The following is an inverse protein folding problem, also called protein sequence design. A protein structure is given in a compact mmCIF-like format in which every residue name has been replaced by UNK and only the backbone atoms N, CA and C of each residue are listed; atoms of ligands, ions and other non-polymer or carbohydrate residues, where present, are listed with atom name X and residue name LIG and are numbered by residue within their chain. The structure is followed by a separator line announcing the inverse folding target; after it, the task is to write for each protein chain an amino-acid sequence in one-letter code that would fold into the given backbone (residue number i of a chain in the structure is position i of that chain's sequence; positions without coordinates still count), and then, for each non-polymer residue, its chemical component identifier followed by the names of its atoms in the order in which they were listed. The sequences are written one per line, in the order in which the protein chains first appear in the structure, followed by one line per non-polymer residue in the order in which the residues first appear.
data_IF_455191508209
#
_entry.id   IF_455191508209
#
_cell.length_a   1.000
_cell.length_b   1.000
_cell.length_c   1.000
_cell.angle_alpha   90.00
_cell.angle_beta   90.00
_cell.angle_gamma   90.00
#
_symmetry.space_group_name_H-M   'P 1'
#
loop_
_entity.id
_entity.type
_entity.pdbx_description
1 polymer ?
#
# COMPACT_ATOMS: atom_id res chain seq x y z
N UNK A 1 36.02 4.38 9.67
CA UNK A 1 34.94 3.57 8.67
C UNK A 1 34.42 1.97 9.04
N UNK A 2 33.37 2.28 9.14
CA UNK A 2 32.98 0.76 9.39
C UNK A 2 31.93 0.27 7.75
N UNK A 3 31.74 -0.47 7.51
CA UNK A 3 30.90 -1.18 6.53
C UNK A 3 30.12 -2.36 6.92
N UNK A 4 28.98 -2.37 6.59
CA UNK A 4 27.69 -3.67 6.63
C UNK A 4 27.67 -3.94 5.61
N UNK A 5 27.28 -5.15 4.72
CA UNK A 5 26.39 -5.53 3.39
C UNK A 5 25.13 -5.84 4.24
N UNK A 6 24.05 -5.13 3.00
CA UNK A 6 23.05 -5.57 3.31
C UNK A 6 22.03 -6.25 1.96
N UNK A 7 21.25 -7.14 1.99
CA UNK A 7 20.60 -8.10 1.41
C UNK A 7 20.27 -6.73 0.22
N UNK A 8 20.50 -5.83 -0.17
CA UNK A 8 19.75 -4.91 -1.02
C UNK A 8 20.84 -3.48 -1.26
N UNK A 9 22.20 -3.93 -0.91
CA UNK A 9 23.72 -2.80 -1.03
C UNK A 9 24.33 -2.84 0.36
N UNK A 10 24.92 -1.63 0.93
CA UNK A 10 26.36 -1.55 1.66
C UNK A 10 25.71 -0.12 2.10
N UNK A 11 25.70 -0.32 3.54
CA UNK A 11 25.75 0.53 4.63
C UNK A 11 27.39 0.79 5.31
N UNK A 12 27.51 1.56 4.97
CA UNK A 12 28.50 2.80 5.70
C UNK A 12 28.89 3.72 6.42
N UNK A 13 29.48 3.33 7.85
CA UNK A 13 29.03 4.22 8.72
C UNK A 13 30.88 4.82 8.90
N UNK A 14 30.73 6.46 8.85
CA UNK A 14 32.34 7.52 9.27
C UNK A 14 32.27 8.29 9.74
N UNK A 15 32.77 9.01 10.38
CA UNK A 15 33.10 10.04 11.21
C UNK A 15 33.73 11.14 10.48
N UNK A 16 32.56 12.16 9.70
CA UNK A 16 33.33 13.32 9.39
C UNK A 16 34.18 14.39 10.04
N UNK A 17 33.38 14.11 11.20
CA UNK A 17 34.40 15.19 12.13
C UNK A 17 34.56 14.32 13.87
N UNK A 18 35.38 14.31 14.18
CA UNK A 18 35.68 13.34 15.35
C UNK A 18 37.21 13.95 16.51
N UNK A 19 36.71 15.19 17.10
CA UNK A 19 37.12 15.62 18.09
C UNK A 19 36.89 15.60 19.68
N UNK A 20 37.70 15.98 20.77
CA UNK A 20 36.97 16.34 22.02
C UNK A 20 35.61 16.61 22.57
N UNK A 21 35.26 17.98 21.49
CA UNK A 21 34.33 19.13 21.76
C UNK A 21 33.04 18.49 20.44
N UNK A 22 33.43 17.88 19.68
CA UNK A 22 32.19 17.25 18.72
C UNK A 22 32.82 15.65 17.97
N UNK A 23 31.50 15.43 17.42
CA UNK A 23 31.50 14.39 16.98
C UNK A 23 30.53 13.94 16.55
N UNK A 24 30.54 14.04 14.51
CA UNK A 24 29.22 14.10 13.68
C UNK A 24 30.20 12.07 13.13
N UNK A 25 28.52 11.76 12.96
CA UNK A 25 28.80 10.36 12.77
C UNK A 25 27.72 10.60 11.45
N UNK A 26 28.20 10.16 10.17
CA UNK A 26 27.21 10.12 9.28
C UNK A 26 27.03 8.63 8.69
N UNK A 27 25.44 8.32 8.68
CA UNK A 27 25.46 6.48 7.52
C UNK A 27 24.90 7.29 6.00
N UNK A 28 25.63 6.47 5.51
CA UNK A 28 25.59 5.93 4.43
C UNK A 28 25.05 5.24 3.61
N UNK A 29 23.76 4.95 3.42
CA UNK A 29 23.25 3.62 2.41
C UNK A 29 23.54 3.84 1.05
N UNK A 30 24.34 2.49 0.16
CA UNK A 30 24.41 2.67 -1.23
C UNK A 30 23.47 0.94 -1.49
N UNK A 31 22.67 1.62 -2.11
CA UNK A 31 21.18 0.65 -2.37
C UNK A 31 21.95 0.28 -3.73
N UNK A 32 21.83 -0.84 -4.27
CA UNK A 32 22.28 -2.18 -5.15
C UNK A 32 20.32 -1.95 -5.66
N UNK A 33 20.04 -1.36 -6.79
CA UNK A 33 18.82 -1.54 -7.44
C UNK A 33 18.61 -3.09 -7.48
N UNK A 34 19.60 -3.86 -8.56
CA UNK A 34 19.08 -5.15 -8.76
C UNK A 34 19.20 -6.39 -7.72
N UNK A 35 19.51 -5.72 -6.68
CA UNK A 35 19.44 -6.94 -5.39
C UNK A 35 18.39 -6.95 -4.78
N UNK A 36 18.08 -4.87 -4.66
CA UNK A 36 16.28 -4.69 -4.06
C UNK A 36 15.76 -5.74 -4.74
N UNK A 37 15.35 -5.39 -6.23
CA UNK A 37 14.26 -5.86 -6.44
C UNK A 37 14.42 -7.61 -6.88
N UNK A 38 15.50 -7.87 -6.64
CA UNK A 38 14.89 -9.31 -6.26
C UNK A 38 14.57 -9.64 -4.85
N UNK A 39 14.71 -9.15 -3.74
CA UNK A 39 13.64 -9.17 -2.75
C UNK A 39 12.08 -9.17 -3.28
N UNK A 40 11.80 -10.03 -2.21
CA UNK A 40 10.47 -10.90 -2.18
C UNK A 40 9.36 -9.17 -2.09
N UNK A 41 9.61 -8.33 -1.35
CA UNK A 41 9.04 -7.15 -0.58
C UNK A 41 8.63 -6.22 -1.67
N UNK A 42 9.70 -6.39 -2.27
CA UNK A 42 9.61 -4.89 -3.42
C UNK A 42 9.43 -5.35 -4.79
N UNK A 43 9.55 -6.28 -5.22
CA UNK A 43 8.51 -7.10 -6.32
C UNK A 43 7.28 -6.45 -6.76
N UNK A 44 6.74 -6.41 -5.80
CA UNK A 44 5.14 -5.70 -5.91
C UNK A 44 5.34 -4.30 -6.32
N UNK A 45 5.94 -3.42 -6.17
CA UNK A 45 5.55 -2.05 -6.53
C UNK A 45 6.52 -1.66 -7.93
N UNK A 46 6.17 -2.55 -8.60
CA UNK A 46 6.79 -2.53 -10.29
C UNK A 46 5.76 -1.58 -11.34
N UNK A 47 5.25 -1.09 -10.86
CA UNK A 47 3.84 -0.34 -11.45
C UNK A 47 4.78 1.18 -11.97
N UNK A 48 6.71 1.84 -11.74
CA UNK A 48 6.64 2.48 -12.21
C UNK A 48 7.64 2.29 -13.09
N UNK A 49 7.37 2.49 -14.38
CA UNK A 49 8.42 2.51 -16.02
C UNK A 49 9.70 3.13 -15.59
N UNK A 50 9.48 4.07 -14.35
CA UNK A 50 10.97 4.70 -14.05
C UNK A 50 12.29 4.32 -13.32
N UNK A 51 11.80 3.15 -12.58
CA UNK A 51 12.52 2.43 -11.63
C UNK A 51 13.72 3.37 -10.91
N UNK A 52 13.50 4.67 -10.56
CA UNK A 52 14.11 5.49 -9.49
C UNK A 52 13.72 5.07 -7.68
N UNK A 53 14.79 5.02 -7.70
CA UNK A 53 14.70 4.28 -6.14
C UNK A 53 14.54 5.89 -5.08
N UNK A 54 14.94 6.59 -5.60
CA UNK A 54 14.93 8.20 -5.15
C UNK A 54 13.31 8.34 -4.84
N UNK A 55 12.87 8.66 -5.91
CA UNK A 55 11.24 9.07 -5.99
C UNK A 55 10.28 7.96 -4.58
N UNK A 56 10.98 7.23 -3.72
CA UNK A 56 10.07 6.24 -3.27
C UNK A 56 10.26 6.42 -1.43
N UNK A 57 9.24 7.06 -1.00
CA UNK A 57 9.35 7.64 0.79
C UNK A 57 9.89 6.42 1.00
N UNK A 58 9.20 4.98 0.87
CA UNK A 58 10.06 3.86 1.93
C UNK A 58 11.58 3.77 2.07
N UNK A 59 12.26 4.31 0.56
CA UNK A 59 13.88 4.17 1.02
C UNK A 59 14.25 5.37 2.01
N UNK A 60 13.75 6.31 2.28
CA UNK A 60 14.03 6.56 3.73
C UNK A 60 13.57 6.51 5.03
N UNK A 61 12.64 5.71 5.06
CA UNK A 61 11.92 4.78 6.01
C UNK A 61 12.62 3.34 6.14
N UNK A 62 12.08 2.56 5.56
CA UNK A 62 12.32 1.06 6.10
C UNK A 62 13.50 0.47 5.40
N UNK A 63 14.30 1.18 4.32
CA UNK A 63 15.69 1.00 3.83
C UNK A 63 16.72 1.73 5.21
N UNK A 64 16.78 2.72 5.63
CA UNK A 64 17.39 3.39 6.27
C UNK A 64 17.24 2.48 7.83
N UNK A 65 16.09 1.93 8.42
CA UNK A 65 16.30 1.31 9.79
C UNK A 65 16.57 -0.02 9.53
N UNK A 66 16.70 -0.42 8.23
CA UNK A 66 17.18 -1.90 8.19
C UNK A 66 18.96 -1.45 8.26
N UNK A 67 19.60 -0.55 7.71
CA UNK A 67 20.61 -0.08 7.70
C UNK A 67 21.34 0.57 9.10
N UNK A 68 20.56 1.05 9.87
CA UNK A 68 20.42 1.55 10.80
C UNK A 68 20.88 0.50 12.35
N UNK A 69 19.76 -0.03 11.96
CA UNK A 69 19.99 -1.97 13.06
C UNK A 69 21.07 -2.45 12.37
N UNK A 70 21.98 -2.72 11.04
CA UNK A 70 22.86 -3.03 11.24
C UNK A 70 24.07 -2.84 11.17
N UNK A 71 24.17 -1.37 11.33
CA UNK A 71 25.13 -0.56 11.59
C UNK A 71 25.46 -0.30 12.98
N UNK A 72 24.25 -0.22 13.58
CA UNK A 72 24.54 0.29 14.91
C UNK A 72 23.69 -0.70 16.12
N UNK A 73 23.31 -1.99 15.80
CA UNK A 73 23.18 -2.86 16.75
C UNK A 73 23.40 -3.14 18.35
N UNK A 74 24.86 -3.09 18.64
CA UNK A 74 24.86 -2.57 19.70
C UNK A 74 24.35 -1.66 20.53
N UNK A 75 24.93 -0.63 19.47
CA UNK A 75 24.39 0.87 20.48
C UNK A 75 23.03 1.35 20.81
N UNK A 76 22.29 0.10 19.89
CA UNK A 76 20.67 -0.03 19.90
C UNK A 76 20.16 -0.92 21.12
N UNK A 77 21.01 -1.91 21.18
CA UNK A 77 20.86 -2.92 22.12
C UNK A 77 20.71 -2.73 23.96
N UNK A 78 19.63 -3.35 24.56
CA UNK A 78 19.21 -2.68 25.87
C UNK A 78 19.92 -3.46 27.07
N UNK A 79 20.57 -4.73 26.57
CA UNK A 79 20.81 -5.42 27.60
C UNK A 79 22.60 -5.46 28.02
N UNK A 80 23.36 -4.48 27.62
CA UNK A 80 24.65 -4.26 27.81
C UNK A 80 24.93 -2.76 27.56
N UNK A 81 24.61 -1.94 28.34
CA UNK A 81 24.57 -0.94 28.29
C UNK A 81 26.43 -0.57 27.85
N UNK A 82 26.87 0.27 27.29
CA UNK A 82 28.04 0.88 26.98
C UNK A 82 28.02 2.00 28.46
N UNK A 83 28.84 2.59 29.13
CA UNK A 83 29.40 3.51 30.26
C UNK A 83 28.94 4.66 29.35
N UNK A 84 29.66 4.46 28.21
CA UNK A 84 29.18 5.97 27.55
C UNK A 84 27.55 6.25 27.18
N UNK A 85 26.75 5.17 26.40
CA UNK A 85 25.45 5.37 26.44
C UNK A 85 24.19 5.62 27.69
N UNK A 86 24.81 5.88 28.79
CA UNK A 86 23.80 6.24 29.59
C UNK A 86 23.67 7.39 29.96
N UNK A 87 24.58 8.33 29.46
CA UNK A 87 24.61 9.62 29.86
C UNK A 87 23.95 10.75 28.82
N UNK A 88 22.83 11.12 29.08
CA UNK A 88 22.15 11.73 27.83
C UNK A 88 22.93 13.34 27.51
N UNK A 89 23.40 13.28 26.22
CA UNK A 89 24.17 14.44 25.38
C UNK A 89 23.13 14.83 24.97
N UNK A 90 23.88 16.36 24.24
CA UNK A 90 22.86 17.05 23.19
C UNK A 90 23.30 16.69 21.89
N UNK A 91 22.20 15.96 21.53
CA UNK A 91 22.52 15.36 20.19
C UNK A 91 21.69 16.34 18.89
N UNK A 92 21.92 15.93 17.89
CA UNK A 92 21.60 16.55 16.57
C UNK A 92 21.54 15.49 15.21
N UNK A 93 20.31 15.23 14.92
CA UNK A 93 20.53 14.64 13.94
C UNK A 93 19.98 14.95 12.72
N UNK A 94 20.02 14.64 11.13
CA UNK A 94 19.45 15.06 10.18
C UNK A 94 19.54 14.15 9.35
N UNK A 95 17.78 13.54 9.02
CA UNK A 95 17.43 12.38 7.99
C UNK A 95 16.51 13.43 6.67
N UNK A 96 17.37 12.71 5.60
CA UNK A 96 16.54 13.71 3.74
C UNK A 96 15.65 12.90 3.73
N UNK A 97 14.91 13.01 2.86
CA UNK A 97 13.58 12.96 2.40
C UNK A 97 12.79 11.68 3.25
N UNK A 98 12.21 11.98 4.59
CA UNK A 98 11.78 11.74 5.52
C UNK A 98 9.85 11.80 5.05
N UNK A 99 9.48 10.69 4.69
CA UNK A 99 7.81 10.77 4.39
C UNK A 99 7.04 11.28 5.48
N UNK A 100 6.13 12.16 5.28
CA UNK A 100 5.00 12.45 6.25
C UNK A 100 4.53 14.18 6.25
N UNK A 101 3.98 14.27 6.81
CA UNK A 101 3.25 16.04 7.17
C UNK A 101 4.01 16.95 8.26
N UNK A 102 4.30 18.02 7.82
CA UNK A 102 4.45 18.64 9.32
C UNK A 102 4.29 18.09 11.02
N UNK A 103 2.88 17.97 10.51
CA UNK A 103 2.10 18.13 12.07
C UNK A 103 2.29 16.65 11.94
N UNK A 104 2.43 15.80 11.38
CA UNK A 104 3.08 14.17 11.55
C UNK A 104 4.13 13.90 12.26
N UNK A 105 5.37 14.81 11.70
CA UNK A 105 6.23 14.03 12.15
C UNK A 105 6.35 14.84 13.75
N UNK A 106 6.19 16.41 13.83
CA UNK A 106 5.79 16.97 15.23
C UNK A 106 5.29 16.04 16.03
N UNK A 107 3.79 15.24 15.74
CA UNK A 107 3.44 14.95 16.74
C UNK A 107 3.87 13.43 17.14
N UNK A 108 4.71 12.68 16.40
CA UNK A 108 5.73 11.60 16.93
C UNK A 108 6.93 11.93 17.46
N UNK A 109 7.54 13.26 17.24
CA UNK A 109 9.12 13.10 17.85
C UNK A 109 9.15 14.26 18.48
N UNK A 110 8.26 15.61 18.89
CA UNK A 110 8.25 16.85 20.35
C UNK A 110 7.64 15.97 21.20
N UNK A 111 6.87 15.06 21.51
CA UNK A 111 6.28 14.62 22.84
C UNK A 111 7.66 13.78 23.51
N UNK A 112 8.66 13.59 22.65
CA UNK A 112 10.16 12.88 22.92
C UNK A 112 11.37 13.45 23.27
N UNK A 113 10.50 14.88 23.92
CA UNK A 113 11.45 16.14 23.68
C UNK A 113 12.33 16.49 22.66
N UNK A 114 12.70 15.95 21.43
CA UNK A 114 12.75 16.66 20.07
C UNK A 114 12.28 18.03 19.35
N UNK A 115 12.96 19.01 19.04
CA UNK A 115 12.46 19.89 18.34
C UNK A 115 13.08 19.28 17.07
N UNK A 116 11.67 19.54 16.41
CA UNK A 116 11.76 19.53 15.36
C UNK A 116 11.98 20.63 14.13
N UNK A 117 13.20 20.94 13.19
CA UNK A 117 12.84 21.39 12.12
C UNK A 117 13.11 20.89 11.04
N UNK A 118 12.16 21.43 9.85
CA UNK A 118 11.91 20.82 8.46
C UNK A 118 12.50 21.78 7.74
N UNK A 119 13.51 21.08 6.42
CA UNK A 119 13.80 22.19 5.64
C UNK A 119 13.16 21.19 4.17
N UNK A 120 12.22 22.35 3.15
CA UNK A 120 11.93 21.58 2.13
C UNK A 120 12.55 22.38 0.73
N UNK A 121 13.96 23.08 1.06
CA UNK A 121 14.47 23.77 0.04
C UNK A 121 14.76 22.87 -1.40
N UNK A 122 14.91 21.05 -1.07
CA UNK A 122 15.12 20.10 -1.99
C UNK A 122 13.93 19.78 -2.69
N UNK A 123 13.28 20.51 -2.53
CA UNK A 123 12.00 20.28 -3.49
C UNK A 123 11.88 19.96 -5.01
N UNK A 124 11.66 19.31 -5.68
CA UNK A 124 11.62 19.75 -7.25
C UNK A 124 9.85 19.50 -7.40
N UNK A 125 9.37 20.86 -8.23
CA UNK A 125 8.02 21.18 -8.67
C UNK A 125 7.79 20.04 -9.23
N UNK A 126 6.28 19.21 -8.67
CA UNK A 126 5.31 18.63 -9.10
C UNK A 126 5.46 17.47 -8.65
N UNK A 127 6.26 16.84 -7.20
CA UNK A 127 6.11 16.06 -6.83
C UNK A 127 6.02 15.45 -4.94
N UNK A 128 5.28 14.50 -4.50
CA UNK A 128 5.16 14.92 -3.60
C UNK A 128 6.27 14.90 -2.10
N UNK A 129 6.47 15.84 -1.64
CA UNK A 129 7.55 16.55 -0.78
C UNK A 129 7.90 15.59 0.53
N UNK A 130 9.28 15.43 0.47
CA UNK A 130 9.62 14.57 1.68
C UNK A 130 10.63 15.70 2.49
N UNK A 131 10.43 16.04 3.47
CA UNK A 131 11.44 17.23 3.73
C UNK A 131 12.92 16.69 4.35
N UNK A 132 13.69 17.45 4.44
CA UNK A 132 14.80 17.05 5.55
C UNK A 132 14.18 17.23 6.97
N UNK A 133 14.28 16.40 7.87
CA UNK A 133 14.14 16.68 9.05
C UNK A 133 15.42 16.76 10.16
N UNK A 134 15.40 17.89 10.44
CA UNK A 134 16.73 17.60 11.69
C UNK A 134 15.78 17.57 13.23
N UNK A 135 16.29 16.80 13.93
CA UNK A 135 15.62 16.84 15.40
C UNK A 135 16.94 17.15 16.15
N UNK A 136 16.72 17.68 17.04
CA UNK A 136 17.74 18.40 17.83
C UNK A 136 17.14 18.14 19.79
N UNK A 137 18.19 17.81 20.48
CA UNK A 137 17.45 17.71 21.94
C UNK A 137 18.42 16.71 22.86
N UNK A 138 18.68 16.62 24.22
CA UNK A 138 19.11 15.95 25.14
C UNK A 138 18.67 14.47 25.50
N UNK A 139 19.62 13.64 25.04
CA UNK A 139 18.95 12.48 24.97
C UNK A 139 20.25 11.43 25.04
N UNK A 140 20.06 10.01 25.05
CA UNK A 140 21.30 9.27 25.01
C UNK A 140 21.15 8.60 23.38
N UNK A 141 21.97 8.14 23.04
CA UNK A 141 22.40 7.67 21.68
C UNK A 141 21.61 6.32 21.26
N UNK A 142 21.24 5.62 22.35
CA UNK A 142 20.51 4.83 22.30
C UNK A 142 19.01 5.47 22.12
N UNK A 143 18.14 6.04 22.56
CA UNK A 143 16.77 6.53 22.65
C UNK A 143 16.79 7.16 21.40
N UNK A 144 17.75 8.12 20.79
CA UNK A 144 17.55 8.47 19.13
C UNK A 144 17.60 7.42 18.30
N UNK A 145 18.66 6.74 18.25
CA UNK A 145 18.38 5.40 17.29
C UNK A 145 17.14 4.25 17.82
N UNK A 146 16.63 4.08 18.75
CA UNK A 146 15.24 3.59 18.57
C UNK A 146 14.38 4.14 18.44
N UNK A 147 14.43 5.71 18.51
CA UNK A 147 12.88 6.29 17.84
C UNK A 147 13.47 6.76 16.55
N UNK A 148 14.22 6.75 15.62
CA UNK A 148 14.16 6.46 14.54
C UNK A 148 14.24 5.31 14.01
N UNK A 149 14.46 4.44 14.40
CA UNK A 149 14.09 3.14 13.86
C UNK A 149 12.64 2.73 14.18
N UNK A 150 12.01 2.87 15.28
CA UNK A 150 10.43 2.65 15.37
C UNK A 150 9.62 3.89 14.71
N UNK A 151 9.96 4.87 14.62
CA UNK A 151 9.03 6.06 14.37
C UNK A 151 9.13 6.76 12.20
N UNK A 152 10.15 6.17 12.24
CA UNK A 152 10.33 6.42 10.47
C UNK A 152 9.34 5.69 9.88
N UNK A 153 9.55 4.24 9.93
CA UNK A 153 8.71 3.60 9.42
C UNK A 153 7.50 3.69 9.41
N UNK A 154 6.73 4.17 10.43
CA UNK A 154 5.22 4.96 11.18
C UNK A 154 5.26 6.15 10.32
N UNK A 155 5.91 6.83 9.50
CA UNK A 155 5.41 7.71 8.43
C UNK A 155 5.35 7.36 7.54
N UNK A 156 5.90 6.41 6.58
CA UNK A 156 5.31 6.45 5.43
C UNK A 156 4.22 5.32 4.99
N UNK A 157 3.31 5.29 6.36
CA UNK A 157 2.36 4.26 6.65
C UNK A 157 2.31 3.35 7.13
N UNK A 158 3.75 2.52 7.13
CA UNK A 158 3.84 0.98 7.55
C UNK A 158 5.27 0.45 7.25
N UNK A 159 5.16 -0.44 8.10
CA UNK A 159 7.01 -1.43 7.40
C UNK A 159 6.33 -2.33 5.94
N UNK A 160 7.19 -2.02 5.21
CA UNK A 160 7.23 -2.47 3.61
C UNK A 160 8.41 -4.32 4.34
N UNK A 161 8.05 -4.66 5.25
CA UNK A 161 8.58 -6.39 5.22
C UNK A 161 8.06 -7.02 6.25
N UNK A 162 8.40 -8.02 6.05
CA UNK A 162 7.16 -9.23 7.27
C UNK A 162 7.36 -8.76 8.46
N UNK A 163 6.33 -8.58 9.73
CA UNK A 163 6.14 -8.67 10.96
C UNK A 163 6.11 -9.81 11.03
N UNK A 164 6.84 -10.24 12.10
CA UNK A 164 6.53 -11.77 12.56
C UNK A 164 6.38 -11.28 14.12
N UNK A 165 6.42 -12.28 14.88
CA UNK A 165 6.66 -12.45 16.26
C UNK A 165 7.50 -11.70 16.52
N UNK A 166 8.58 -11.82 16.39
CA UNK A 166 10.37 -11.15 16.64
C UNK A 166 9.81 -9.32 16.50
N UNK A 167 9.08 -8.82 15.75
CA UNK A 167 8.92 -7.45 15.69
C UNK A 167 8.49 -7.25 16.82
N UNK A 168 7.48 -7.84 17.57
CA UNK A 168 7.12 -7.60 18.73
C UNK A 168 7.61 -7.35 19.90
N UNK A 169 8.43 -8.59 20.01
CA UNK A 169 9.63 -8.41 21.18
C UNK A 169 10.40 -7.07 20.87
N UNK A 170 11.25 -6.73 19.47
CA UNK A 170 11.85 -5.89 19.71
C UNK A 170 10.58 -4.56 19.86
N UNK A 171 9.78 -4.30 19.23
CA UNK A 171 9.12 -3.37 19.74
C UNK A 171 8.89 -2.40 21.18
N UNK A 172 8.46 -4.35 21.92
CA UNK A 172 8.25 -3.93 23.44
C UNK A 172 9.33 -4.09 23.82
N UNK A 173 10.91 -4.27 23.70
CA UNK A 173 12.07 -3.74 23.75
C UNK A 173 12.74 -2.65 24.04
N UNK A 174 12.57 -2.41 22.68
CA UNK A 174 13.09 -0.82 22.17
C UNK A 174 12.19 0.59 22.56
N UNK A 175 10.87 -0.07 22.55
CA UNK A 175 10.08 1.60 22.60
C UNK A 175 9.28 0.97 24.17
N UNK A 176 9.78 0.41 25.34
CA UNK A 176 9.41 0.07 26.56
C UNK A 176 9.12 1.87 27.59
N UNK A 177 10.68 2.37 27.48
CA UNK A 177 10.90 3.28 28.27
C UNK A 177 9.66 4.47 28.04
N UNK A 178 9.05 4.89 26.53
CA UNK A 178 8.55 5.81 26.03
C UNK A 178 7.35 5.28 25.39
N UNK A 179 7.50 4.55 24.73
CA UNK A 179 5.92 4.24 23.92
C UNK A 179 4.34 4.04 24.69
N UNK A 180 4.16 3.71 26.15
CA UNK A 180 3.30 3.54 26.44
C UNK A 180 2.80 4.73 27.23
N UNK A 181 3.95 6.03 27.39
CA UNK A 181 2.76 7.30 27.60
C UNK A 181 3.01 8.04 26.57
N UNK A 182 3.07 7.75 25.29
CA UNK A 182 3.22 8.37 24.23
C UNK A 182 1.89 8.60 23.70
N UNK A 183 1.34 10.13 23.47
CA UNK A 183 0.24 10.27 22.80
C UNK A 183 -0.15 9.87 21.75
N UNK A 184 0.63 9.69 21.16
CA UNK A 184 -0.11 8.66 19.36
C UNK A 184 0.37 7.23 19.32
N UNK A 185 0.42 6.90 21.13
CA UNK A 185 0.46 5.49 21.07
C UNK A 185 0.28 4.45 20.30
N UNK A 186 -1.37 4.67 19.70
CA UNK A 186 -2.28 3.43 19.20
C UNK A 186 -1.85 3.37 17.67
N UNK A 187 -1.76 5.01 17.11
CA UNK A 187 -1.30 5.29 15.53
C UNK A 187 -0.16 4.90 15.46
N UNK A 188 1.03 5.08 16.43
CA UNK A 188 2.12 4.16 16.16
C UNK A 188 2.34 2.72 16.09
N UNK A 189 1.52 1.81 17.66
CA UNK A 189 1.57 0.59 17.18
C UNK A 189 0.79 -0.19 15.78
N UNK A 190 -0.49 0.69 15.55
CA UNK A 190 -0.84 0.18 14.77
C UNK A 190 -0.32 0.04 12.90
N UNK A 191 0.52 1.34 12.93
CA UNK A 191 1.20 1.57 11.38
C UNK A 191 2.44 0.98 11.64
N UNK A 192 3.13 0.69 12.58
CA UNK A 192 4.42 -0.32 12.93
C UNK A 192 4.17 -1.78 12.65
N UNK A 193 2.89 -1.95 13.26
CA UNK A 193 2.40 -3.32 13.44
C UNK A 193 1.75 -4.23 11.63
N UNK A 194 1.33 -2.71 10.71
CA UNK A 194 0.78 -3.19 10.19
C UNK A 194 0.18 -4.08 9.53
N UNK A 195 -1.39 -4.44 9.16
CA UNK A 195 -2.08 -5.26 8.99
C UNK A 195 -2.44 -6.70 9.54
N UNK A 196 -1.41 -6.96 10.63
CA UNK A 196 -2.05 -7.81 11.56
C UNK A 196 -2.75 -7.43 13.02
N UNK A 197 -4.11 -7.65 12.92
CA UNK A 197 -4.57 -7.26 14.31
C UNK A 197 -4.12 -8.40 15.22
N UNK A 198 -3.68 -9.49 15.17
CA UNK A 198 -3.66 -10.37 16.34
C UNK A 198 -2.37 -9.82 16.90
N UNK A 199 -1.49 -9.20 16.47
CA UNK A 199 0.12 -8.36 16.68
C UNK A 199 -0.15 -7.14 17.52
N UNK A 200 -1.31 -6.43 16.84
CA UNK A 200 -1.51 -5.10 17.71
C UNK A 200 -2.13 -5.57 19.40
N UNK A 201 -3.10 -6.24 19.49
CA UNK A 201 -3.29 -6.68 20.74
C UNK A 201 -2.04 -7.31 21.69
N UNK A 202 -1.87 -8.19 21.22
CA UNK A 202 -0.81 -8.95 21.57
C UNK A 202 0.52 -7.69 22.23
N UNK A 203 0.99 -6.48 21.57
CA UNK A 203 1.68 -5.89 21.46
C UNK A 203 1.72 -4.98 22.85
N UNK A 204 0.59 -4.48 22.83
CA UNK A 204 -0.67 -3.74 23.48
C UNK A 204 -0.72 -4.34 25.06
N UNK A 205 -0.94 -5.68 25.15
CA UNK A 205 -0.81 -6.28 26.65
C UNK A 205 0.56 -6.30 26.85
N UNK A 206 1.75 -6.64 26.38
CA UNK A 206 3.10 -6.74 26.72
C UNK A 206 3.53 -5.00 27.13
N UNK A 207 3.27 -4.03 26.62
CA UNK A 207 3.44 -2.99 26.99
C UNK A 207 2.85 -2.33 28.16
N UNK A 208 2.03 -2.75 28.03
CA UNK A 208 0.58 -2.35 29.36
C UNK A 208 0.99 -3.24 30.72
N UNK A 209 1.59 -3.96 30.79
CA UNK A 209 1.70 -4.87 32.00
C UNK A 209 0.06 -5.11 32.30
N UNK A 210 0.13 -5.48 33.76
CA UNK A 210 -1.25 -6.20 34.26
C UNK A 210 -2.50 -5.30 34.10
N UNK A 211 -2.01 -3.89 34.37
CA UNK A 211 -2.87 -2.76 34.32
C UNK A 211 -3.83 -2.47 32.72
N UNK A 212 -3.49 -2.98 31.64
CA UNK A 212 -3.81 -2.48 30.29
C UNK A 212 -4.60 -4.00 29.96
N UNK A 213 -5.41 -4.76 30.85
CA UNK A 213 -6.36 -5.89 30.18
C UNK A 213 -7.82 -5.24 29.35
N UNK A 214 -8.13 -4.25 30.32
CA UNK A 214 -9.19 -3.86 30.07
C UNK A 214 -9.05 -2.97 28.67
N UNK A 215 -8.56 -1.98 28.39
CA UNK A 215 -8.37 -1.57 27.13
C UNK A 215 -7.97 -2.49 25.76
N UNK A 216 -7.35 -3.83 26.27
CA UNK A 216 -7.25 -4.61 25.09
C UNK A 216 -8.19 -5.15 24.86
N UNK A 217 -9.29 -5.49 25.82
CA UNK A 217 -10.50 -6.13 25.53
C UNK A 217 -12.04 -5.31 24.46
N UNK A 218 -11.36 -4.00 24.80
CA UNK A 218 -12.62 -2.85 23.96
C UNK A 218 -12.47 -3.07 22.42
N UNK A 219 -11.00 -3.21 22.37
CA UNK A 219 -9.80 -2.92 20.85
C UNK A 219 -10.41 -4.45 20.11
N UNK A 220 -10.61 -5.56 20.76
CA UNK A 220 -10.69 -7.14 20.05
C UNK A 220 -12.04 -7.54 19.92
N UNK A 221 -12.96 -6.41 20.87
CA UNK A 221 -14.57 -6.82 20.08
C UNK A 221 -14.63 -5.79 19.28
N UNK A 222 -14.03 -4.89 18.34
CA UNK A 222 -14.48 -4.82 17.53
C UNK A 222 -14.21 -6.01 16.14
N UNK A 223 -15.35 -6.13 15.54
CA UNK A 223 -16.22 -6.89 14.57
C UNK A 223 -15.47 -8.36 13.83
N UNK A 224 -15.44 -9.39 14.39
CA UNK A 224 -15.22 -10.50 14.22
C UNK A 224 -15.88 -11.03 13.09
N UNK A 225 -17.16 -10.99 12.89
CA UNK A 225 -18.01 -11.39 11.94
C UNK A 225 -18.36 -10.88 10.56
N UNK A 226 -17.65 -10.31 9.89
CA UNK A 226 -17.88 -9.24 8.91
C UNK A 226 -16.78 -9.65 7.95
N UNK A 227 -16.84 -10.15 7.00
CA UNK A 227 -15.99 -10.33 5.62
C UNK A 227 -14.88 -9.32 5.69
N UNK A 228 -13.89 -9.49 5.59
CA UNK A 228 -12.71 -8.31 4.82
C UNK A 228 -13.48 -7.92 3.49
N UNK A 229 -13.54 -6.21 3.13
CA UNK A 229 -14.56 -5.18 2.38
C UNK A 229 -13.62 -6.18 0.80
N UNK A 230 -12.67 -6.42 0.98
CA UNK A 230 -11.79 -6.82 -0.48
C UNK A 230 -12.55 -8.16 -1.00
N UNK A 231 -12.55 -9.17 0.22
CA UNK A 231 -13.12 -10.58 -0.11
C UNK A 231 -14.95 -10.57 -0.73
N UNK A 232 -15.58 -9.75 0.07
CA UNK A 232 -17.22 -9.11 -0.09
C UNK A 232 -16.99 -7.87 -1.85
N UNK A 233 -15.93 -7.63 -2.15
CA UNK A 233 -15.75 -6.82 -3.71
C UNK A 233 -15.42 -8.44 -4.22
N UNK A 234 -14.44 -9.24 -4.55
CA UNK A 234 -13.95 -10.82 -5.01
C UNK A 234 -15.71 -11.62 -5.17
N UNK A 235 -16.66 -11.75 -4.00
CA UNK A 235 -17.45 -12.45 -4.29
C UNK A 235 -18.30 -11.60 -4.84
N UNK A 236 -18.70 -10.32 -4.65
CA UNK A 236 -19.77 -9.87 -5.67
C UNK A 236 -19.60 -9.56 -7.06
N UNK A 237 -18.22 -9.08 -7.22
CA UNK A 237 -17.96 -8.95 -8.15
C UNK A 237 -18.16 -10.41 -9.36
N UNK A 238 -17.96 -11.80 -8.37
CA UNK A 238 -17.87 -13.29 -9.25
C UNK A 238 -19.79 -13.58 -9.30
N UNK A 239 -20.66 -13.40 -8.55
CA UNK A 239 -21.33 -13.14 -8.73
C UNK A 239 -22.32 -12.65 -9.53
N UNK A 240 -21.88 -11.63 -9.72
CA UNK A 240 -22.24 -10.53 -11.17
C UNK A 240 -21.84 -11.72 -12.68
N UNK A 241 -20.64 -11.44 -12.47
CA UNK A 241 -19.92 -12.72 -13.95
C UNK A 241 -20.61 -13.89 -14.24
N UNK A 242 -20.92 -14.75 -12.70
CA UNK A 242 -21.57 -15.90 -13.06
C UNK A 242 -23.07 -15.95 -13.25
N UNK A 243 -23.97 -14.95 -12.85
CA UNK A 243 -25.07 -14.40 -13.56
C UNK A 243 -25.08 -13.91 -14.69
N UNK A 244 -24.36 -13.58 -15.54
CA UNK A 244 -24.11 -13.18 -17.02
C UNK A 244 -23.51 -14.36 -17.98
N UNK A 245 -23.22 -15.62 -16.92
CA UNK A 245 -23.27 -16.72 -17.66
C UNK A 245 -22.09 -16.51 -19.04
N UNK A 246 -20.91 -15.85 -19.03
CA UNK A 246 -20.52 -15.74 -20.23
C UNK A 246 -19.55 -16.83 -20.20
N UNK A 247 -19.02 -16.94 -21.40
CA UNK A 247 -18.16 -17.61 -22.26
C UNK A 247 -16.58 -17.21 -22.27
N UNK A 248 -16.64 -16.43 -22.60
CA UNK A 248 -15.74 -15.37 -22.40
C UNK A 248 -15.06 -14.29 -21.50
N UNK A 249 -14.18 -14.37 -20.38
CA UNK A 249 -13.86 -13.19 -19.44
C UNK A 249 -12.62 -12.45 -19.58
N UNK A 250 -12.41 -11.19 -19.63
CA UNK A 250 -11.20 -10.77 -19.30
C UNK A 250 -11.12 -9.83 -18.10
N UNK A 251 -10.16 -10.17 -17.20
CA UNK A 251 -9.64 -9.26 -15.94
C UNK A 251 -8.86 -8.01 -16.08
N UNK A 252 -9.20 -7.31 -16.45
CA UNK A 252 -8.30 -5.83 -16.74
C UNK A 252 -7.85 -5.59 -15.24
N UNK A 253 -6.24 -5.73 -15.43
CA UNK A 253 -6.07 -5.15 -14.06
C UNK A 253 -5.86 -6.27 -12.94
N UNK A 254 -5.91 -7.99 -13.19
CA UNK A 254 -5.94 -8.87 -12.92
C UNK A 254 -5.25 -9.04 -11.59
N UNK A 255 -4.17 -8.48 -10.90
CA UNK A 255 -3.36 -8.58 -10.26
C UNK A 255 -2.93 -9.92 -9.82
N UNK A 256 -2.82 -10.03 -8.26
CA UNK A 256 -2.06 -11.81 -8.65
C UNK A 256 -3.37 -12.74 -8.77
N UNK A 257 -4.22 -12.31 -9.69
CA UNK A 257 -5.66 -13.67 -10.60
C UNK A 257 -6.40 -13.80 -9.61
N UNK A 258 -7.20 -13.26 -8.51
CA UNK A 258 -7.78 -13.63 -7.26
C UNK A 258 -9.05 -14.40 -7.83
N UNK A 259 -9.61 -13.50 -9.04
CA UNK A 259 -10.72 -13.58 -9.77
C UNK A 259 -10.78 -14.78 -10.61
N UNK A 260 -9.57 -14.75 -11.06
CA UNK A 260 -9.40 -16.43 -12.34
C UNK A 260 -9.59 -17.12 -11.69
N UNK A 261 -9.32 -17.68 -10.16
CA UNK A 261 -8.98 -19.20 -9.89
C UNK A 261 -10.38 -19.56 -9.91
N UNK A 262 -11.74 -18.99 -9.47
CA UNK A 262 -13.18 -18.94 -9.07
C UNK A 262 -13.44 -19.28 -10.69
N UNK A 263 -13.24 -18.09 -11.57
CA UNK A 263 -13.82 -18.23 -12.49
C UNK A 263 -13.51 -19.75 -13.21
N UNK A 264 -12.23 -20.30 -13.49
CA UNK A 264 -11.86 -21.20 -13.98
C UNK A 264 -12.23 -22.39 -13.93
N UNK A 265 -12.87 -22.40 -12.12
CA UNK A 265 -13.35 -23.54 -11.73
C UNK A 265 -14.90 -24.17 -12.41
N UNK A 266 -15.05 -22.89 -13.36
CA UNK A 266 -16.45 -22.53 -14.14
C UNK A 266 -16.28 -23.36 -15.23
N UNK A 267 -16.98 -24.24 -15.49
CA UNK A 267 -16.41 -25.41 -17.28
C UNK A 267 -17.18 -24.65 -17.87
N UNK A 268 -17.87 -24.03 -17.86
CA UNK A 268 -18.64 -22.60 -18.69
C UNK A 268 -18.07 -21.50 -19.37
N UNK A 269 -17.44 -21.11 -19.06
CA UNK A 269 -15.94 -19.74 -19.15
C UNK A 269 -14.86 -20.67 -20.00
N UNK A 270 -15.23 -20.83 -21.61
CA UNK A 270 -14.36 -21.01 -22.32
C UNK A 270 -12.89 -20.69 -22.08
N UNK A 271 -13.13 -18.93 -22.43
CA UNK A 271 -11.74 -18.53 -22.08
C UNK A 271 -11.83 -17.43 -20.92
N UNK A 272 -10.79 -17.39 -20.05
CA UNK A 272 -10.41 -16.37 -19.52
C UNK A 272 -9.14 -15.80 -19.64
N UNK A 273 -9.15 -14.24 -19.65
CA UNK A 273 -8.04 -13.56 -19.67
C UNK A 273 -7.26 -12.86 -18.58
N UNK A 274 -6.59 -12.47 -18.50
CA UNK A 274 -6.22 -11.75 -17.34
C UNK A 274 -4.87 -10.73 -17.85
N UNK A 275 -5.01 -9.67 -17.18
CA UNK A 275 -4.32 -8.77 -17.96
C UNK A 275 -3.56 -7.86 -16.89
N UNK A 276 -2.35 -7.15 -16.79
CA UNK A 276 -1.87 -6.47 -15.69
C UNK A 276 -0.87 -5.42 -16.32
N UNK A 277 -0.27 -4.79 -15.80
CA UNK A 277 0.91 -3.58 -15.87
C UNK A 277 2.20 -4.11 -15.82
N UNK A 278 1.74 -4.84 -14.57
CA UNK A 278 3.00 -5.58 -13.72
C UNK A 278 3.21 -7.08 -13.59
N UNK A 279 4.37 -7.51 -14.51
CA UNK A 279 5.04 -8.83 -14.86
C UNK A 279 5.20 -9.51 -13.82
N UNK A 280 5.27 -8.80 -12.56
CA UNK A 280 5.71 -9.55 -11.51
C UNK A 280 4.39 -10.00 -11.19
N UNK A 281 3.25 -9.14 -11.06
CA UNK A 281 1.86 -9.61 -10.66
C UNK A 281 1.18 -10.42 -11.60
N UNK A 282 1.45 -10.84 -12.62
CA UNK A 282 0.95 -11.37 -13.93
C UNK A 282 1.71 -13.18 -13.37
N UNK A 283 2.98 -13.33 -12.75
CA UNK A 283 3.69 -14.21 -12.38
C UNK A 283 3.09 -14.94 -10.99
N UNK A 284 2.86 -14.02 -10.25
CA UNK A 284 2.19 -14.20 -9.56
C UNK A 284 0.97 -15.07 -9.29
N UNK A 285 -0.07 -14.69 -10.25
CA UNK A 285 -1.22 -15.05 -11.32
C UNK A 285 -1.16 -16.60 -11.75
N UNK A 286 0.02 -16.73 -12.75
CA UNK A 286 0.39 -18.00 -13.23
C UNK A 286 0.73 -18.52 -12.06
N UNK A 287 1.42 -18.56 -10.97
CA UNK A 287 2.35 -19.42 -9.77
C UNK A 287 0.24 -19.77 -8.68
N UNK A 288 -0.19 -18.79 -8.51
CA UNK A 288 -1.87 -19.01 -8.16
C UNK A 288 -2.64 -20.15 -8.72
N UNK A 289 -2.87 -19.91 -10.08
CA UNK A 289 -3.27 -20.62 -10.79
C UNK A 289 -2.78 -22.12 -10.69
N UNK A 290 -1.60 -22.08 -10.30
CA UNK A 290 -0.64 -23.75 -10.75
C UNK A 290 -0.52 -23.87 -12.18
N UNK A 291 -0.70 -22.95 -13.18
CA UNK A 291 -0.29 -23.46 -14.37
C UNK A 291 0.27 -24.17 -15.54
N UNK A 292 1.83 -24.41 -14.59
CA UNK A 292 2.45 -25.29 -14.80
C UNK A 292 2.20 -26.80 -14.57
N UNK A 293 1.64 -27.10 -13.75
CA UNK A 293 1.13 -27.89 -13.40
C UNK A 293 -0.46 -28.68 -13.79
N UNK A 294 -1.20 -27.55 -14.58
CA UNK A 294 -2.35 -27.52 -14.74
C UNK A 294 -2.79 -28.57 -15.73
N UNK A 295 -3.72 -29.41 -16.13
CA UNK A 295 -4.15 -30.25 -17.46
C UNK A 295 -3.97 -29.57 -18.32
N UNK A 296 -3.25 -29.82 -19.92
CA UNK A 296 -3.43 -28.92 -20.61
C UNK A 296 -4.72 -28.63 -21.09
N UNK A 297 -5.65 -29.02 -21.39
CA UNK A 297 -7.18 -28.79 -21.48
C UNK A 297 -7.85 -27.59 -20.65
N UNK A 298 -7.14 -27.46 -19.60
CA UNK A 298 -7.47 -26.39 -18.44
C UNK A 298 -6.62 -25.11 -18.89
N UNK A 299 -5.40 -25.34 -18.40
CA UNK A 299 -4.50 -24.61 -19.29
C UNK A 299 -4.70 -23.35 -20.34
N UNK A 300 -5.13 -23.90 -21.55
CA UNK A 300 -5.85 -23.72 -22.79
C UNK A 300 -6.89 -22.73 -22.86
N UNK A 301 -7.57 -22.77 -21.44
CA UNK A 301 -8.53 -21.84 -21.31
C UNK A 301 -8.45 -20.96 -20.29
N UNK A 302 -7.16 -20.62 -20.04
CA UNK A 302 -6.39 -19.02 -19.53
C UNK A 302 -4.95 -18.66 -20.02
N UNK A 303 -5.25 -17.32 -20.18
CA UNK A 303 -4.17 -16.54 -21.13
C UNK A 303 -3.63 -15.31 -19.90
N UNK A 304 -2.60 -14.98 -19.87
CA UNK A 304 -2.28 -14.00 -18.77
C UNK A 304 -1.09 -13.23 -19.88
N UNK A 305 -1.16 -11.95 -20.06
CA UNK A 305 -0.06 -11.49 -20.82
C UNK A 305 -0.20 -9.12 -20.08
N UNK A 306 0.77 -9.29 -20.38
CA UNK A 306 1.27 -7.82 -19.83
C UNK A 306 0.11 -6.97 -21.00
N UNK A 307 -0.55 -5.86 -20.09
CA UNK A 307 -1.38 -5.23 -21.00
C UNK A 307 -1.77 -4.31 -20.09
N UNK A 308 -1.81 -2.68 -20.67
CA UNK A 308 -2.41 -1.63 -20.26
C UNK A 308 -3.77 -1.09 -20.30
N UNK A 309 -4.89 -0.83 -19.84
CA UNK A 309 -6.63 -0.50 -19.72
C UNK A 309 -5.75 0.31 -20.50
N UNK A 310 -5.09 1.61 -20.93
CA UNK A 310 -4.81 2.78 -21.76
C UNK A 310 -4.26 2.82 -22.69
N UNK A 311 -4.24 1.54 -23.35
CA UNK A 311 -3.52 1.25 -25.05
C UNK A 311 -4.81 -0.31 -24.99
N UNK A 312 -5.10 0.40 -26.74
CA UNK A 312 -5.44 -0.62 -27.58
C UNK A 312 -5.01 -1.96 -27.85
N UNK A 313 -5.90 -2.98 -27.28
CA UNK A 313 -5.22 -4.53 -27.23
C UNK A 313 -5.74 -5.43 -28.02
N UNK A 314 -6.15 -6.02 -28.81
CA UNK A 314 -6.99 -6.80 -29.79
C UNK A 314 -7.40 -8.06 -29.41
N UNK A 315 -6.26 -8.68 -28.85
CA UNK A 315 -6.32 -9.76 -27.57
C UNK A 315 -7.91 -9.63 -26.93
N UNK A 316 -8.20 -8.52 -26.18
CA UNK A 316 -9.39 -8.82 -25.47
C UNK A 316 -10.84 -7.90 -26.11
N UNK A 317 -10.88 -8.02 -27.00
CA UNK A 317 -11.60 -7.65 -27.81
C UNK A 317 -12.77 -8.37 -28.18
N UNK A 318 -14.08 -8.21 -27.97
CA UNK A 318 -15.48 -8.63 -28.02
C UNK A 318 -15.33 -10.27 -27.43
N UNK A 319 -14.78 -9.39 -26.20
CA UNK A 319 -15.02 -10.57 -24.94
C UNK A 319 -16.67 -10.43 -24.31
N UNK A 320 -17.16 -11.72 -23.75
CA UNK A 320 -18.71 -11.50 -23.31
C UNK A 320 -18.62 -10.58 -22.00
N UNK A 321 -17.53 -10.51 -21.32
CA UNK A 321 -17.28 -9.86 -20.07
C UNK A 321 -15.87 -9.30 -19.57
N UNK A 322 -16.41 -8.10 -19.78
CA UNK A 322 -14.71 -7.25 -19.06
C UNK A 322 -14.95 -7.26 -17.55
N UNK A 323 -14.02 -6.97 -16.99
CA UNK A 323 -13.76 -6.81 -15.61
C UNK A 323 -12.73 -5.38 -14.72
N UNK A 324 -13.04 -4.34 -14.65
CA UNK A 324 -11.88 -3.64 -13.80
C UNK A 324 -12.64 -3.21 -12.42
N UNK A 325 -11.68 -4.23 -11.51
CA UNK A 325 -11.77 -4.03 -10.18
C UNK A 325 -10.71 -3.42 -9.53
N UNK A 326 -11.38 -2.51 -8.85
CA UNK A 326 -10.22 -1.03 -8.73
C UNK A 326 -9.30 -1.05 -9.32
N UNK A 327 -9.31 -0.57 -10.72
CA UNK A 327 -8.60 -0.15 -11.29
C UNK A 327 -8.64 0.78 -12.23
N UNK A 328 -9.60 1.76 -11.85
CA UNK A 328 -9.71 3.09 -12.70
C UNK A 328 -9.07 4.09 -11.96
N UNK A 329 -9.31 4.27 -10.48
CA UNK A 329 -8.51 5.25 -9.45
C UNK A 329 -7.03 5.39 -9.58
N UNK A 330 -6.43 3.97 -10.08
CA UNK A 330 -5.25 3.88 -10.23
C UNK A 330 -4.82 4.86 -11.80
N UNK A 331 -5.53 5.23 -12.95
CA UNK A 331 -5.14 5.77 -13.86
C UNK A 331 -5.32 8.07 -13.26
N UNK A 332 -4.35 8.35 -14.12
CA UNK A 332 -4.18 9.67 -14.41
C UNK A 332 -5.77 10.26 -15.20
N UNK A 333 -6.43 11.17 -14.26
CA UNK A 333 -7.23 11.19 -14.73
C UNK A 333 -7.42 12.46 -15.77
N UNK A 334 -6.69 12.64 -16.97
CA UNK A 334 -6.13 13.10 -18.19
C UNK A 334 -6.28 12.26 -18.98
N UNK A 335 -5.83 10.42 -18.59
CA UNK A 335 -5.29 9.64 -19.58
C UNK A 335 -7.19 8.43 -19.25
N UNK A 336 -8.10 8.96 -18.31
CA UNK A 336 -9.47 7.98 -18.17
C UNK A 336 -10.04 8.00 -19.49
N UNK A 337 -9.92 8.71 -20.88
CA UNK A 337 -10.26 8.74 -21.74
C UNK A 337 -9.94 7.91 -23.17
N UNK A 338 -8.73 7.52 -22.67
CA UNK A 338 -8.02 6.67 -23.14
C UNK A 338 -8.45 5.37 -22.85
N UNK A 339 -8.89 4.86 -21.38
CA UNK A 339 -8.78 3.67 -21.05
C UNK A 339 -11.07 3.12 -21.50
N UNK A 340 -11.23 4.49 -21.24
CA UNK A 340 -12.70 4.21 -22.16
C UNK A 340 -12.84 4.20 -23.34
N UNK A 341 -11.94 4.89 -24.38
CA UNK A 341 -12.03 4.31 -25.87
C UNK A 341 -11.24 3.29 -25.79
N UNK A 342 -10.47 2.69 -25.01
CA UNK A 342 -9.74 1.19 -25.73
C UNK A 342 -10.65 -0.17 -24.82
N UNK A 343 -11.42 0.39 -23.80
CA UNK A 343 -12.16 -1.00 -22.99
C UNK A 343 -13.93 -0.66 -23.52
N UNK A 344 -14.14 0.41 -23.85
CA UNK A 344 -16.11 0.47 -24.60
C UNK A 344 -15.96 0.50 -25.98
N UNK A 345 -14.59 1.27 -26.38
CA UNK A 345 -14.92 1.80 -28.24
C UNK A 345 -14.27 0.61 -28.50
N UNK A 346 -13.11 0.07 -28.28
CA UNK A 346 -12.10 -0.65 -29.24
C UNK A 346 -12.29 -2.62 -28.85
N UNK A 347 -12.50 -2.57 -27.51
CA UNK A 347 -12.58 -4.14 -27.19
C UNK A 347 -14.01 -4.33 -27.26
N UNK A 348 -15.09 -3.14 -26.61
CA UNK A 348 -16.57 -3.54 -27.26
C UNK A 348 -16.65 -5.01 -26.14
N UNK A 349 -16.60 -5.12 -25.27
CA UNK A 349 -17.53 -6.38 -24.48
C UNK A 349 -18.74 -6.01 -24.40
N UNK A 350 -19.29 -7.16 -24.55
CA UNK A 350 -21.41 -7.51 -24.32
C UNK A 350 -21.13 -6.89 -22.69
N UNK A 351 -20.58 -6.91 -21.81
CA UNK A 351 -20.80 -6.25 -20.19
C UNK A 351 -19.26 -5.94 -19.84
N UNK A 352 -19.52 -5.08 -19.11
CA UNK A 352 -18.25 -4.41 -18.20
C UNK A 352 -18.71 -4.46 -17.12
N UNK A 353 -17.97 -4.73 -16.07
CA UNK A 353 -18.33 -4.86 -14.36
C UNK A 353 -17.02 -3.88 -14.16
N UNK A 354 -17.21 -2.63 -13.98
CA UNK A 354 -16.22 -1.60 -12.93
C UNK A 354 -16.22 -1.74 -11.41
N UNK A 355 -15.83 -1.27 -10.51
CA UNK A 355 -15.31 -1.42 -9.23
C UNK A 355 -14.52 -0.17 -8.84
N UNK A 356 -14.86 0.82 -8.17
CA UNK A 356 -13.87 1.80 -7.46
C UNK A 356 -14.64 2.09 -6.03
N UNK A 357 -13.80 2.66 -5.47
CA UNK A 357 -13.73 3.55 -3.72
C UNK A 357 -14.81 4.03 -4.12
N UNK A 358 -15.70 4.93 -3.17
CA UNK A 358 -16.69 5.92 -2.77
C UNK A 358 -16.02 6.56 -1.55
N UNK A 359 -15.40 7.85 -2.26
CA UNK A 359 -15.19 9.10 -1.65
C UNK A 359 -15.82 9.27 -0.43
N UNK A 360 -17.18 9.39 -0.84
CA UNK A 360 -18.24 10.16 -0.03
C UNK A 360 -18.10 8.71 1.37
N UNK A 361 -17.73 7.94 1.50
CA UNK A 361 -17.55 6.84 2.52
C UNK A 361 -16.04 6.83 3.54
N UNK A 362 -15.67 7.57 2.70
CA UNK A 362 -14.28 8.30 3.38
C UNK A 362 -14.45 8.81 4.63
N UNK A 363 -15.13 9.57 4.97
CA UNK A 363 -15.86 10.08 6.45
C UNK A 363 -16.06 9.10 7.47
N UNK A 364 -16.39 8.03 6.67
CA UNK A 364 -16.46 6.86 7.74
C UNK A 364 -15.25 6.40 8.41
N UNK A 365 -13.98 6.61 7.91
CA UNK A 365 -12.72 6.07 8.14
C UNK A 365 -11.91 7.13 8.86
N UNK A 366 -12.03 6.61 10.42
CA UNK A 366 -11.45 7.47 11.64
C UNK A 366 -9.94 7.83 11.47
N UNK A 367 -9.44 7.30 10.70
CA UNK A 367 -7.89 7.43 10.54
C UNK A 367 -7.44 8.08 8.57
N UNK A 368 -8.95 8.43 8.14
CA UNK A 368 -8.78 9.19 7.01
C UNK A 368 -9.10 10.63 7.21
N UNK A 369 -7.75 11.24 7.58
CA UNK A 369 -7.83 12.79 6.98
C UNK A 369 -8.64 13.25 5.95
N UNK A 370 -9.97 14.30 6.40
CA UNK A 370 -10.39 15.07 5.00
C UNK A 370 -9.75 15.43 3.72
N UNK A 371 -10.01 14.82 2.39
CA UNK A 371 -9.48 14.96 1.22
C UNK A 371 -8.12 14.00 1.03
N UNK A 372 -7.97 13.15 1.94
CA UNK A 372 -6.88 11.83 1.85
C UNK A 372 -7.74 10.75 0.68
N UNK A 373 -6.88 10.07 0.29
CA UNK A 373 -7.19 8.88 -0.81
C UNK A 373 -6.73 7.85 0.21
N UNK A 374 -7.84 6.34 0.01
CA UNK A 374 -7.58 5.44 1.14
C UNK A 374 -6.20 4.47 0.61
N UNK A 375 -5.84 4.86 -0.91
CA UNK A 375 -4.59 4.28 -0.80
C UNK A 375 -3.56 5.29 -1.50
N UNK A 376 -2.15 5.35 -1.06
CA UNK A 376 -1.31 6.38 -1.75
C UNK A 376 -1.47 6.28 -3.25
N UNK A 377 -1.60 4.98 -3.87
CA UNK A 377 -1.42 4.89 -5.25
C UNK A 377 -2.85 5.41 -5.65
N UNK A 378 -3.61 5.99 -5.24
CA UNK A 378 -5.19 6.26 -5.86
C UNK A 378 -4.91 7.91 -6.16
N UNK A 379 -4.87 7.99 -7.63
CA UNK A 379 -5.14 9.56 -8.59
C UNK A 379 -6.59 10.09 -8.30
N UNK A 380 -7.33 9.53 -7.79
CA UNK A 380 -8.22 9.93 -7.58
C UNK A 380 -9.72 9.01 -6.56
N UNK A 381 -10.61 9.70 -6.07
CA UNK A 381 -11.88 8.20 -5.31
C UNK A 381 -12.86 9.26 -6.02
N UNK A 382 -14.04 8.90 -6.92
CA UNK A 382 -15.32 9.57 -7.24
C UNK A 382 -15.95 9.68 -5.96
N UNK A 383 -16.75 10.74 -5.45
CA UNK A 383 -18.25 10.64 -5.00
C UNK A 383 -19.09 9.79 -5.80
N UNK A 384 -19.65 9.29 -4.78
CA UNK A 384 -21.44 8.31 -5.89
C UNK A 384 -21.51 9.23 -7.07
N UNK A 385 -21.91 10.69 -6.85
CA UNK A 385 -22.11 11.55 -7.56
C UNK A 385 -21.29 11.82 -9.14
N UNK A 386 -20.42 11.70 -9.08
CA UNK A 386 -19.16 11.97 -9.85
C UNK A 386 -19.20 10.32 -10.69
N UNK A 387 -19.15 9.35 -10.09
CA UNK A 387 -18.77 8.43 -10.89
C UNK A 387 -20.10 7.95 -11.52
N UNK A 388 -21.27 7.99 -10.69
CA UNK A 388 -22.69 8.09 -11.63
C UNK A 388 -22.37 8.73 -12.90
N UNK A 389 -22.40 10.02 -12.95
CA UNK A 389 -22.45 11.24 -14.14
C UNK A 389 -21.32 10.61 -15.11
N UNK A 390 -19.89 9.81 -14.50
CA UNK A 390 -18.99 8.82 -15.21
C UNK A 390 -19.17 8.16 -16.10
N UNK A 391 -19.90 7.38 -15.40
CA UNK A 391 -20.47 5.73 -16.17
C UNK A 391 -21.58 6.28 -16.62
N UNK A 392 -22.61 6.87 -17.04
CA UNK A 392 -23.54 7.33 -17.46
C UNK A 392 -23.04 8.38 -19.16
N UNK A 393 -21.78 9.23 -19.26
CA UNK A 393 -21.28 9.88 -19.66
C UNK A 393 -20.47 8.53 -20.88
N UNK A 394 -19.71 7.82 -20.01
CA UNK A 394 -19.43 6.44 -21.08
C UNK A 394 -20.89 5.89 -21.49
N UNK A 395 -21.27 5.16 -21.01
CA UNK A 395 -22.60 4.60 -21.78
C UNK A 395 -23.57 5.24 -22.52
N UNK A 396 -23.44 6.52 -22.69
CA UNK A 396 -24.11 7.42 -24.20
C UNK A 396 -23.10 7.30 -24.64
N UNK A 397 -21.81 7.91 -24.37
CA UNK A 397 -21.04 8.07 -25.49
C UNK A 397 -20.58 6.89 -26.28
N UNK A 398 -20.63 5.43 -25.92
CA UNK A 398 -20.18 4.23 -26.68
C UNK A 398 -21.55 3.33 -26.80
N UNK A 399 -22.72 3.37 -26.17
CA UNK A 399 -23.86 2.88 -26.83
C UNK A 399 -23.98 1.31 -25.49
N UNK A 400 -23.76 1.61 -24.32
CA UNK A 400 -24.30 1.05 -23.36
C UNK A 400 -25.59 1.06 -22.60
N UNK A 401 -26.18 0.99 -21.82
CA UNK A 401 -27.19 0.71 -20.69
C UNK A 401 -26.18 0.52 -19.57
N UNK A 402 -26.14 1.18 -18.06
CA UNK A 402 -25.43 0.56 -16.98
C UNK A 402 -26.34 0.84 -15.82
N UNK A 403 -26.30 -0.12 -15.14
CA UNK A 403 -26.97 -0.01 -13.66
C UNK A 403 -25.90 0.25 -12.56
N UNK A 404 -26.35 0.00 -11.34
CA UNK A 404 -25.26 0.66 -10.33
C UNK A 404 -25.93 -0.07 -9.19
N UNK A 405 -24.60 -0.40 -8.52
CA UNK A 405 -24.44 -1.04 -7.00
C UNK A 405 -23.40 -0.62 -6.36
N UNK A 406 -23.48 -1.17 -5.09
CA UNK A 406 -22.71 -0.95 -3.95
C UNK A 406 -22.28 -2.31 -3.32
N UNK A 407 -21.09 -2.31 -2.78
CA UNK A 407 -19.92 -3.33 -1.89
C UNK A 407 -19.82 -3.09 -0.96
N UNK A 408 -20.16 -3.53 0.37
CA UNK A 408 -19.59 -2.92 1.72
C UNK A 408 -21.36 -2.87 2.57
N UNK A 409 -20.31 -2.47 4.06
CA UNK A 409 -21.52 -2.42 4.81
C UNK A 409 -22.40 -0.65 4.47
N UNK A 410 -23.58 -0.79 4.37
CA UNK A 410 -24.50 0.52 4.05
C UNK A 410 -24.30 1.37 5.57
N UNK A 411 -24.05 2.73 5.21
CA UNK A 411 -24.00 4.00 5.47
C UNK A 411 -25.28 4.84 5.33
N UNK A 412 -26.18 5.27 6.24
CA UNK A 412 -27.02 5.85 5.56
C UNK A 412 -27.16 6.77 4.83
N UNK A 413 -26.00 7.93 5.34
CA UNK A 413 -26.03 8.83 4.57
C UNK A 413 -24.62 9.24 3.89
N UNK A 414 -23.81 8.27 3.74
CA UNK A 414 -22.37 7.68 2.45
C UNK A 414 -22.68 7.01 1.81
N UNK A 415 -23.83 5.85 2.33
CA UNK A 415 -23.51 4.58 1.17
C UNK A 415 -22.76 3.31 1.71
N UNK A 416 -21.93 2.83 0.40
CA UNK A 416 -21.35 1.90 0.67
C UNK A 416 -19.91 2.30 0.07
N UNK A 417 -18.82 1.43 1.04
CA UNK A 417 -17.56 1.83 0.82
C UNK A 417 -17.38 1.61 -0.90
N UNK A 418 -17.60 0.78 -1.71
CA UNK A 418 -16.74 0.47 -2.64
C UNK A 418 -17.83 0.47 -3.76
N UNK A 419 -18.41 1.47 -4.58
CA UNK A 419 -19.31 1.32 -5.85
C UNK A 419 -19.10 0.49 -7.03
N UNK A 420 -20.44 -0.07 -7.69
CA UNK A 420 -19.90 -0.82 -8.77
C UNK A 420 -21.10 0.22 -9.82
N UNK A 421 -20.70 -0.49 -11.22
CA UNK A 421 -21.43 -0.14 -12.20
C UNK A 421 -21.76 -1.30 -12.82
N UNK A 422 -22.33 -1.74 -13.65
CA UNK A 422 -23.00 -2.58 -14.48
C UNK A 422 -22.73 -2.37 -15.84
N UNK A 423 -22.30 -2.42 -16.99
CA UNK A 423 -22.30 -1.81 -18.24
C UNK A 423 -22.81 -2.87 -19.20
N UNK A 424 -23.96 -2.58 -20.11
CA UNK A 424 -24.57 -4.27 -21.10
C UNK A 424 -24.38 -2.64 -22.29
N UNK A 425 -24.00 -3.96 -23.03
CA UNK A 425 -24.11 -3.12 -24.77
C UNK A 425 -25.05 -3.28 -25.21
N UNK A 426 -25.67 -2.13 -25.72
CA UNK A 426 -27.25 -2.05 -26.07
C UNK A 426 -27.43 -2.15 -27.81
N UNK A 427 -27.50 -3.36 -28.05
CA UNK A 427 -27.59 -4.26 -29.01
C UNK A 427 -29.01 -3.75 -30.62
N UNK A 428 -29.81 -2.65 -29.58
CA UNK A 428 -31.10 -2.45 -30.26
C UNK A 428 -30.42 -0.72 -30.71
N UNK A 429 -29.93 -0.14 -30.21
CA UNK A 429 -29.37 1.16 -30.80
C UNK A 429 -27.98 1.20 -31.66
N UNK A 430 -27.78 0.08 -31.62
CA UNK A 430 -26.47 -0.72 -32.93
C UNK A 430 -27.09 -0.43 -34.09
N UNK A 431 -28.70 -1.02 -34.39
CA UNK A 431 -29.54 -1.47 -35.25
C UNK A 431 -29.63 0.00 -36.02
N UNK A 432 -30.06 0.85 -35.29
CA UNK A 432 -31.03 2.46 -36.07
C UNK A 432 -29.57 2.93 -36.53
N UNK A 433 -28.50 2.85 -36.11
CA UNK A 433 -27.46 3.80 -36.97
C UNK A 433 -26.22 3.71 -37.99
#
# INVERSE_FOLDING_TARGET
MHEAELKFGVARVFFPTATDAECTAALWVDIDRDELLKLKQYRADTFNLTGYINDRQWAASSLLTVALKSVFSTAMAMEKPSPYDEAPSDLTVTVAAVPGTDEEIRALFEPLGWKVTLDFSNNIAGQKFSPTVTLSGRATVRDLLNHLYILLPVLDGGKHYWVDDREIDKLATRAQGWLPEHPKREKILKRYLADQKGLVNEAVVKLAGEAGEAGAIELANADQSAKPLNRQRQDRVLREVFSLRPRSVVDIGCGSGVLLGPMLENPRIAQIVGTDVSVGELRKAHKALNLDRMPERQAARVELFQSSATYADERIANMDVAILMEVIEHIDADRLPALENNVFGVAQPQYVIVTTPNSDYNACYPNLEPGQFRHLDHRFEFSRAEFRQWAKGVAEKFGYLVDFDGIGDVHETYGQPTQMAVFSYDFTAAEES
#
